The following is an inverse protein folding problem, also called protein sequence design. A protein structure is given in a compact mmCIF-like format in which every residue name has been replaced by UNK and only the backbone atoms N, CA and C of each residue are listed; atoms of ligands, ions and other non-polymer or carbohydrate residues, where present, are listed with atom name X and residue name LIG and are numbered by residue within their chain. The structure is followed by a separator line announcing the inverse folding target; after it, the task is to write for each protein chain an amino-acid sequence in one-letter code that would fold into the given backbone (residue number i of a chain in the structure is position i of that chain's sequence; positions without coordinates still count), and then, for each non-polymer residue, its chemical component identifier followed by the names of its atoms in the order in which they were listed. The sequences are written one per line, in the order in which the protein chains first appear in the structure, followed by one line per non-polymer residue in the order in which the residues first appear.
data_IF_873319769295
#
_entry.id   IF_873319769295
#
_cell.length_a   1.000
_cell.length_b   1.000
_cell.length_c   1.000
_cell.angle_alpha   90.00
_cell.angle_beta   90.00
_cell.angle_gamma   90.00
#
_symmetry.space_group_name_H-M   'P 1'
#
loop_
_entity.id
_entity.type
_entity.pdbx_description
1 polymer ?
#
# COMPACT_ATOMS: atom_id res chain seq x y z
N UNK A 1 6.99 -1.45 -16.39
CA UNK A 1 6.30 -0.41 -16.33
C UNK A 1 6.09 0.68 -15.62
N UNK A 2 5.70 1.59 -15.00
CA UNK A 2 5.80 2.71 -14.66
C UNK A 2 5.67 1.99 -12.98
N UNK A 3 4.44 1.46 -13.32
CA UNK A 3 4.07 0.89 -11.68
C UNK A 3 5.42 -0.35 -10.80
N UNK A 4 5.79 -0.92 -11.98
CA UNK A 4 6.63 -1.67 -10.91
C UNK A 4 8.45 -1.25 -10.41
N UNK A 5 8.38 -0.41 -11.22
CA UNK A 5 9.78 1.22 -11.08
C UNK A 5 9.27 1.66 -10.14
N UNK A 6 7.87 2.32 -9.60
CA UNK A 6 7.47 2.96 -8.93
C UNK A 6 7.31 2.21 -7.11
N UNK A 7 6.66 1.13 -7.08
CA UNK A 7 7.04 -0.10 -6.13
C UNK A 7 8.42 -0.62 -6.00
N UNK A 8 9.50 -0.52 -7.00
CA UNK A 8 10.76 -0.85 -6.48
C UNK A 8 11.48 0.44 -6.00
N UNK A 9 11.22 1.97 -6.39
CA UNK A 9 11.73 3.15 -5.77
C UNK A 9 11.49 3.38 -4.48
N UNK A 10 9.61 2.99 -4.19
CA UNK A 10 9.56 3.15 -2.59
C UNK A 10 9.75 2.21 -2.06
N UNK A 11 10.00 1.33 -2.08
CA UNK A 11 10.16 -0.29 -2.00
C UNK A 11 12.44 0.36 -0.70
N UNK A 12 12.61 0.52 -2.18
CA UNK A 12 14.46 1.19 -1.38
C UNK A 12 14.58 2.42 -1.30
N UNK A 13 13.73 3.21 -1.15
CA UNK A 13 13.56 4.46 -0.56
C UNK A 13 14.77 4.96 -1.23
N UNK A 14 15.10 4.97 -2.75
CA UNK A 14 16.16 6.20 -3.23
C UNK A 14 15.41 7.61 -3.67
N UNK A 15 16.13 8.21 -2.39
CA UNK A 15 15.31 9.80 -2.43
C UNK A 15 15.44 10.41 -3.75
N UNK A 16 16.21 10.22 -5.03
CA UNK A 16 16.69 10.80 -6.12
C UNK A 16 15.65 10.41 -6.73
N UNK A 17 15.15 8.95 -7.15
CA UNK A 17 14.14 8.49 -7.55
C UNK A 17 12.88 8.78 -7.23
N UNK A 18 12.60 8.98 -5.85
CA UNK A 18 11.48 9.02 -5.07
C UNK A 18 11.07 10.92 -5.95
N UNK A 19 12.12 11.73 -5.93
CA UNK A 19 11.93 12.96 -6.17
C UNK A 19 11.77 13.16 -7.53
N UNK A 20 12.30 12.45 -8.37
CA UNK A 20 11.60 12.03 -10.07
C UNK A 20 10.36 11.35 -9.94
N UNK A 21 10.11 10.66 -9.04
CA UNK A 21 8.73 10.01 -9.53
C UNK A 21 7.77 10.44 -8.54
N UNK A 22 7.96 11.89 -7.77
CA UNK A 22 7.27 12.49 -6.69
C UNK A 22 6.06 13.15 -7.70
N UNK A 23 6.09 13.54 -8.52
CA UNK A 23 4.67 13.95 -9.43
C UNK A 23 4.05 13.00 -9.78
N UNK A 24 4.44 11.90 -10.30
CA UNK A 24 3.63 10.80 -10.77
C UNK A 24 3.13 9.98 -9.61
N UNK A 25 3.74 10.22 -8.28
CA UNK A 25 3.04 9.51 -7.28
C UNK A 25 1.62 10.06 -6.64
N UNK A 26 2.00 11.56 -6.75
CA UNK A 26 1.07 12.59 -6.13
C UNK A 26 -0.09 12.56 -7.29
N UNK A 27 -0.12 12.05 -8.91
CA UNK A 27 -1.00 11.85 -9.66
C UNK A 27 -1.59 10.86 -9.80
N UNK A 28 -0.82 9.97 -9.69
CA UNK A 28 -1.51 8.01 -8.90
C UNK A 28 -2.43 8.44 -7.91
N UNK A 29 -2.56 9.18 -6.95
CA UNK A 29 -3.12 9.08 -5.37
C UNK A 29 -4.07 10.02 -5.62
N UNK A 30 -4.03 10.86 -6.69
CA UNK A 30 -5.27 11.87 -7.33
C UNK A 30 -6.07 11.51 -7.77
N UNK A 31 -5.64 10.49 -9.13
CA UNK A 31 -6.49 9.94 -10.20
C UNK A 31 -7.37 8.55 -8.73
N UNK A 32 -6.29 7.83 -8.10
CA UNK A 32 -7.34 6.54 -7.51
C UNK A 32 -8.39 7.50 -6.46
N UNK A 33 -7.93 8.52 -6.02
CA UNK A 33 -9.27 9.22 -4.97
C UNK A 33 -10.22 10.17 -5.92
N UNK A 34 -9.66 10.37 -7.46
CA UNK A 34 -11.32 10.62 -8.28
C UNK A 34 -12.12 9.44 -8.83
N UNK A 35 -11.10 8.20 -8.93
CA UNK A 35 -11.53 6.91 -9.58
C UNK A 35 -12.52 6.62 -8.38
N UNK A 36 -12.24 6.59 -7.20
CA UNK A 36 -12.91 6.23 -5.96
C UNK A 36 -14.67 6.84 -5.88
N UNK A 37 -14.31 8.22 -5.99
CA UNK A 37 -15.39 9.39 -6.01
C UNK A 37 -16.48 9.17 -6.85
N UNK A 38 -16.03 8.69 -8.25
CA UNK A 38 -16.64 7.92 -9.46
C UNK A 38 -16.83 7.20 -9.21
N UNK A 39 -16.62 5.98 -8.81
CA UNK A 39 -17.23 4.36 -8.79
C UNK A 39 -18.04 4.22 -6.98
N UNK A 40 -18.07 5.39 -6.44
CA UNK A 40 -18.35 4.82 -5.05
C UNK A 40 -19.17 5.71 -4.58
N UNK A 41 -19.30 7.00 -4.89
CA UNK A 41 -19.68 8.44 -3.78
C UNK A 41 -21.43 7.83 -3.84
N UNK A 42 -22.35 7.58 -4.66
CA UNK A 42 -23.56 7.31 -4.88
C UNK A 42 -23.71 5.79 -4.47
N UNK A 43 -23.17 4.73 -4.12
CA UNK A 43 -23.40 3.29 -4.01
C UNK A 43 -23.25 3.15 -2.37
N UNK A 44 -23.94 2.35 -2.03
CA UNK A 44 -23.77 1.88 -0.47
C UNK A 44 -23.30 0.61 -1.18
N UNK A 45 -22.14 -0.04 -0.48
CA UNK A 45 -21.40 -0.80 -1.11
C UNK A 45 -21.05 -1.67 0.21
N UNK A 46 -21.58 -3.11 0.15
CA UNK A 46 -21.59 -3.66 1.02
C UNK A 46 -19.73 -4.30 1.22
N UNK A 47 -19.21 -4.53 2.51
CA UNK A 47 -17.93 -4.59 2.81
C UNK A 47 -17.81 -6.12 2.05
N UNK A 48 -16.35 -6.18 1.49
CA UNK A 48 -16.35 -6.85 0.14
C UNK A 48 -14.32 -7.44 0.85
N UNK A 49 -13.97 -8.87 0.53
CA UNK A 49 -12.89 -8.95 0.81
C UNK A 49 -12.03 -8.82 -0.86
N UNK A 50 -10.79 -8.67 -0.27
CA UNK A 50 -9.97 -8.61 -1.32
C UNK A 50 -8.25 -9.41 -1.36
N UNK A 51 -7.58 -10.09 -2.00
CA UNK A 51 -6.43 -10.86 -1.87
C UNK A 51 -5.07 -9.93 -2.57
N UNK A 52 -4.30 -10.26 -1.99
CA UNK A 52 -2.87 -10.41 -2.06
C UNK A 52 -2.28 -11.45 -1.89
N UNK A 53 -1.19 -11.74 -2.92
CA UNK A 53 -0.05 -13.17 -2.42
C UNK A 53 1.28 -12.19 -2.66
N UNK A 54 2.11 -12.91 -1.84
CA UNK A 54 3.69 -12.61 -1.67
C UNK A 54 4.66 -13.52 -1.33
N UNK A 55 5.66 -13.36 -1.59
CA UNK A 55 6.51 -13.92 -1.20
C UNK A 55 7.35 -13.24 -0.03
N UNK A 56 7.64 -13.15 1.39
CA UNK A 56 8.51 -12.72 2.00
C UNK A 56 9.90 -13.53 2.63
N UNK A 57 11.19 -13.05 2.64
CA UNK A 57 11.92 -13.35 3.51
C UNK A 57 11.47 -14.00 5.15
N UNK A 58 12.10 -15.32 5.76
CA UNK A 58 11.62 -15.59 6.81
C UNK A 58 11.87 -14.72 7.73
N UNK A 59 13.12 -13.47 7.60
CA UNK A 59 13.37 -12.50 8.93
C UNK A 59 12.33 -12.03 9.04
N UNK A 60 11.87 -11.54 8.01
CA UNK A 60 10.81 -10.65 7.68
C UNK A 60 9.42 -11.14 8.75
N UNK A 61 8.94 -12.24 7.93
CA UNK A 61 8.15 -12.86 8.71
C UNK A 61 7.71 -12.76 9.84
N UNK A 62 9.03 -13.84 10.82
CA UNK A 62 9.12 -13.92 11.95
C UNK A 62 8.95 -12.28 13.00
N UNK A 63 9.36 -11.32 12.01
CA UNK A 63 8.95 -9.70 12.72
C UNK A 63 7.26 -9.70 12.79
N UNK A 64 7.03 -10.06 11.52
CA UNK A 64 5.41 -9.88 10.94
C UNK A 64 4.60 -10.60 12.04
N UNK A 65 4.34 -12.04 12.25
CA UNK A 65 4.15 -13.26 13.49
C UNK A 65 3.91 -12.18 14.73
N UNK A 66 4.82 -11.84 15.20
CA UNK A 66 5.21 -10.67 16.38
C UNK A 66 4.64 -9.82 16.61
N UNK A 67 4.00 -9.15 15.29
CA UNK A 67 3.28 -7.63 15.28
C UNK A 67 1.33 -8.23 15.15
N UNK A 68 1.11 -9.48 15.89
CA UNK A 68 -0.03 -9.88 16.05
C UNK A 68 -1.43 -8.73 16.85
N UNK A 69 -2.28 -8.99 16.12
CA UNK A 69 -3.21 -7.32 16.74
C UNK A 69 -2.82 -6.27 16.55
N UNK A 70 -1.39 -6.17 16.18
CA UNK A 70 -1.11 -4.93 15.47
C UNK A 70 -1.59 -4.41 14.65
N UNK A 71 -0.92 -3.14 14.33
CA UNK A 71 -1.19 -1.90 13.05
C UNK A 71 -0.24 -2.35 11.53
N UNK A 72 -0.87 -2.39 10.60
CA UNK A 72 0.22 -2.86 9.15
C UNK A 72 -0.59 -1.80 8.30
N UNK A 73 1.24 -1.08 7.74
CA UNK A 73 0.51 -0.32 6.77
C UNK A 73 1.13 -0.88 4.95
N UNK A 74 1.10 -0.45 3.89
CA UNK A 74 1.84 -0.79 2.95
C UNK A 74 2.06 0.45 2.28
N UNK A 75 4.10 0.51 2.62
CA UNK A 75 4.41 1.70 2.44
C UNK A 75 4.47 2.11 0.72
N UNK A 76 3.50 1.06 -0.30
CA UNK A 76 3.22 1.59 -1.81
C UNK A 76 2.00 1.27 -2.21
N UNK A 77 1.53 1.46 -3.41
CA UNK A 77 0.46 1.44 -4.15
C UNK A 77 -0.02 0.12 -3.86
N UNK A 78 -1.46 -0.73 -3.04
CA UNK A 78 -1.69 -1.87 -2.75
C UNK A 78 -2.24 -1.97 -4.01
N UNK A 79 -1.69 -2.63 -4.57
CA UNK A 79 -2.64 -3.93 -5.72
C UNK A 79 -2.77 -5.24 -5.13
N UNK A 80 -4.04 -5.81 -5.65
CA UNK A 80 -4.41 -6.70 -4.72
C UNK A 80 -6.16 -6.99 -5.43
N UNK A 81 -6.28 -8.35 -5.65
CA UNK A 81 -7.63 -8.94 -6.35
C UNK A 81 -9.17 -9.46 -5.58
N UNK A 82 -9.89 -9.47 -6.16
CA UNK A 82 -11.22 -10.13 -5.41
C UNK A 82 -11.17 -11.47 -5.69
N UNK A 83 -10.41 -12.02 -6.68
CA UNK A 83 -9.97 -13.75 -7.28
C UNK A 83 -8.97 -13.60 -6.39
N UNK A 84 -9.07 -14.97 -5.33
CA UNK A 84 -8.31 -15.44 -4.34
C UNK A 84 -7.13 -16.50 -4.69
N UNK A 85 -7.63 -17.23 -6.26
CA UNK A 85 -6.78 -18.42 -6.94
C UNK A 85 -5.24 -17.01 -7.52
N UNK A 86 -5.75 -15.95 -8.35
CA UNK A 86 -4.43 -15.32 -9.02
C UNK A 86 -4.34 -14.90 -7.86
N UNK A 87 -4.01 -14.29 -6.34
CA UNK A 87 -3.39 -14.04 -5.27
C UNK A 87 -2.58 -14.98 -4.75
N UNK A 88 -3.27 -16.13 -4.63
CA UNK A 88 -2.53 -17.83 -4.14
C UNK A 88 -1.36 -17.58 -5.38
N UNK A 89 -1.64 -17.70 -5.78
CA UNK A 89 -0.75 -18.29 -7.19
C UNK A 89 0.80 -17.30 -6.86
N UNK A 90 0.65 -16.11 -6.54
CA UNK A 90 1.76 -14.78 -6.23
C UNK A 90 2.52 -15.29 -4.97
N UNK A 91 1.61 -15.95 -3.72
CA UNK A 91 2.08 -16.29 -2.84
C UNK A 91 2.93 -17.87 -2.90
N UNK A 92 2.45 -18.45 -4.15
CA UNK A 92 3.10 -20.05 -4.43
C UNK A 92 4.33 -19.45 -5.47
N UNK A 93 5.01 -18.32 -5.88
CA UNK A 93 5.97 -18.01 -6.58
C UNK A 93 7.35 -18.23 -6.18
N UNK A 94 7.49 -18.38 -4.70
CA UNK A 94 8.79 -18.10 -4.51
C UNK A 94 8.62 -19.73 -3.75
N UNK A 95 7.80 -21.04 -3.89
CA UNK A 95 7.80 -22.02 -3.22
C UNK A 95 9.20 -22.74 -3.02
N UNK A 96 9.88 -22.96 -4.06
CA UNK A 96 11.19 -23.42 -3.77
C UNK A 96 12.19 -22.67 -3.17
N UNK A 97 12.35 -21.70 -2.64
CA UNK A 97 13.29 -20.98 -2.29
C UNK A 97 12.95 -21.14 -0.32
N UNK A 98 13.67 -22.23 0.25
CA UNK A 98 13.65 -22.19 1.52
C UNK A 98 13.98 -20.89 2.33
N UNK A 99 14.45 -19.96 2.44
CA UNK A 99 14.19 -18.50 2.69
C UNK A 99 13.02 -18.07 2.62
N UNK A 100 12.36 -18.00 2.11
CA UNK A 100 11.13 -17.71 1.50
C UNK A 100 9.86 -18.13 2.49
N UNK A 101 8.97 -17.67 2.98
CA UNK A 101 7.36 -17.91 3.32
C UNK A 101 6.63 -17.13 2.31
N UNK A 102 5.29 -17.78 1.90
CA UNK A 102 4.39 -17.27 1.11
C UNK A 102 3.40 -16.73 1.91
N UNK A 103 2.84 -15.54 1.48
CA UNK A 103 1.74 -15.02 2.32
C UNK A 103 0.87 -15.04 1.94
N UNK A 104 -0.23 -14.73 1.46
CA UNK A 104 -1.88 -14.77 1.31
C UNK A 104 -1.95 -13.49 2.51
N UNK A 105 -2.57 -12.45 2.44
CA UNK A 105 -2.92 -11.32 2.69
C UNK A 105 -4.62 -11.56 2.56
N UNK A 106 -5.42 -11.51 3.04
CA UNK A 106 -7.02 -11.62 3.02
C UNK A 106 -7.37 -10.06 3.63
N UNK A 107 -8.06 -8.99 2.62
CA UNK A 107 -8.01 -7.99 3.73
C UNK A 107 -9.85 -7.82 3.20
N UNK A 108 -10.28 -7.38 4.42
CA UNK A 108 -11.70 -7.05 4.29
C UNK A 108 -11.76 -5.50 4.45
N UNK A 109 -12.14 -4.94 3.35
CA UNK A 109 -12.40 -3.28 3.00
C UNK A 109 -14.23 -3.11 3.26
N UNK A 110 -14.34 -2.05 4.47
CA UNK A 110 -15.01 -1.15 4.28
C UNK A 110 -15.46 0.20 3.46
N UNK A 111 -16.02 0.30 2.73
CA UNK A 111 -16.45 1.24 1.40
C UNK A 111 -16.62 2.51 2.42
N UNK A 112 -17.47 2.64 3.20
CA UNK A 112 -17.48 3.92 4.29
C UNK A 112 -16.27 4.47 4.54
N UNK A 113 -15.06 3.89 4.88
CA UNK A 113 -13.61 4.23 5.33
C UNK A 113 -13.39 5.06 4.07
N UNK A 114 -13.41 6.13 4.34
CA UNK A 114 -13.11 7.56 3.46
C UNK A 114 -11.77 7.86 3.80
N UNK A 115 -10.76 7.51 4.51
CA UNK A 115 -9.22 7.55 4.75
C UNK A 115 -8.75 6.36 3.56
N UNK A 116 -9.13 4.88 3.15
CA UNK A 116 -8.34 4.56 2.35
C UNK A 116 -9.25 4.33 1.06
N UNK A 117 -9.20 5.31 -0.13
CA UNK A 117 -9.16 5.38 -1.20
C UNK A 117 -8.86 4.39 -2.00
N UNK A 118 -9.50 3.94 -2.41
CA UNK A 118 -9.47 2.66 -3.94
C UNK A 118 -9.75 2.86 -5.35
N UNK A 119 -9.43 1.89 -6.07
CA UNK A 119 -10.02 2.46 -7.79
C UNK A 119 -9.79 1.02 -7.76
N UNK A 120 -11.24 0.30 -8.95
CA UNK A 120 -10.95 -0.71 -9.57
C UNK A 120 -10.17 -0.41 -10.62
N UNK A 121 -9.17 -0.79 -11.42
CA UNK A 121 -8.67 -0.19 -12.66
C UNK A 121 -8.34 -1.44 -14.02
N UNK A 122 -9.41 -2.87 -13.84
CA UNK A 122 -9.90 -3.36 -14.77
C UNK A 122 -10.13 -2.89 -16.03
N UNK A 123 -10.53 -1.28 -16.16
CA UNK A 123 -10.49 -0.85 -17.71
C UNK A 123 -9.46 0.08 -18.36
N UNK A 124 -8.48 0.17 -17.70
CA UNK A 124 -7.25 1.02 -17.83
C UNK A 124 -6.24 0.38 -17.41
N UNK A 125 -5.95 -0.89 -16.46
CA UNK A 125 -4.85 -1.96 -16.62
C UNK A 125 -4.50 -2.08 -17.71
N UNK A 126 -3.15 -2.80 -18.09
CA UNK A 126 -2.30 -3.48 -19.22
C UNK A 126 -3.18 -4.66 -19.53
N UNK A 127 -3.43 -5.31 -19.05
CA UNK A 127 -4.38 -6.37 -18.97
C UNK A 127 -5.93 -6.58 -19.10
N UNK A 128 -6.31 -5.70 -20.10
CA UNK A 128 -8.30 -5.47 -19.80
C UNK A 128 -9.17 -6.49 -19.90
N UNK A 129 -9.92 -6.56 -18.48
CA UNK A 129 -11.00 -7.44 -18.54
C UNK A 129 -10.45 -8.91 -17.91
N UNK A 130 -9.32 -8.85 -17.76
CA UNK A 130 -9.03 -10.56 -17.01
C UNK A 130 -8.63 -10.38 -15.83
N UNK A 131 -8.05 -9.37 -14.95
CA UNK A 131 -7.98 -9.12 -13.41
C UNK A 131 -8.84 -8.05 -13.23
N UNK A 132 -9.81 -8.89 -12.26
CA UNK A 132 -10.62 -7.99 -11.04
C UNK A 132 -9.67 -7.25 -9.86
N UNK A 133 -8.71 -6.52 -10.67
CA UNK A 133 -7.54 -5.46 -9.41
C UNK A 133 -7.97 -4.46 -9.30
N UNK A 134 -8.36 -4.24 -8.28
CA UNK A 134 -8.34 -2.92 -6.92
C UNK A 134 -7.28 -2.43 -6.43
N UNK A 135 -6.82 -1.12 -6.77
CA UNK A 135 -5.84 -0.34 -6.42
C UNK A 135 -5.90 0.03 -5.31
N UNK A 136 -5.23 0.37 -4.30
CA UNK A 136 -5.23 1.05 -2.70
C UNK A 136 -4.19 2.08 -3.38
N UNK A 137 -4.56 3.67 -2.31
CA UNK A 137 -3.47 4.40 -2.50
C UNK A 137 -2.61 3.93 -1.07
N UNK A 138 -1.27 4.75 -1.05
CA UNK A 138 -0.42 4.48 -0.14
C UNK A 138 -1.21 5.13 0.86
N UNK A 139 -0.31 4.13 2.61
CA UNK A 139 -0.69 4.46 3.48
C UNK A 139 -1.84 3.58 4.18
N UNK A 140 -2.27 3.36 3.16
CA UNK A 140 -3.34 2.43 3.82
C UNK A 140 -3.91 1.65 5.19
N UNK A 141 -4.39 1.90 6.09
CA UNK A 141 -3.86 1.12 7.56
C UNK A 141 -4.70 0.14 7.50
N UNK A 142 -4.76 -1.41 8.13
CA UNK A 142 -4.89 -2.84 8.19
C UNK A 142 -4.62 -2.78 10.14
N UNK A 143 -5.78 -3.57 10.36
CA UNK A 143 -5.61 -4.42 11.88
C UNK A 143 -5.34 -5.50 11.62
N UNK A 144 -4.40 -5.78 11.91
CA UNK A 144 -3.82 -7.27 12.17
C UNK A 144 -4.91 -7.94 12.95
N UNK A 145 -6.20 -9.38 12.37
CA UNK A 145 -6.96 -9.84 12.73
C UNK A 145 -6.76 -11.04 13.07
N UNK A 146 -5.45 -12.03 12.39
CA UNK A 146 -5.16 -13.18 12.56
C UNK A 146 -4.10 -13.80 11.70
N UNK A 147 -3.25 -14.62 11.95
CA UNK A 147 -1.88 -14.95 11.49
C UNK A 147 -1.89 -16.70 11.50
N UNK A 148 -2.49 -17.24 10.48
CA UNK A 148 -2.48 -18.82 10.77
C UNK A 148 -2.03 -19.63 9.54
N UNK A 149 -1.16 -20.73 9.62
CA UNK A 149 -1.27 -21.38 8.30
C UNK A 149 -2.37 -21.21 7.71
N UNK A 150 -1.88 -21.50 6.37
CA UNK A 150 -3.19 -21.61 5.11
C UNK A 150 -3.53 -23.31 4.59
N UNK A 151 -4.50 -23.46 4.70
CA UNK A 151 -5.32 -25.04 4.47
C UNK A 151 -4.28 -26.46 4.79
N UNK A 152 -3.36 -25.94 5.80
CA UNK A 152 -2.56 -27.39 6.05
C UNK A 152 -0.86 -27.14 5.39
N UNK A 153 -0.99 -25.91 4.25
CA UNK A 153 0.13 -25.69 4.28
C UNK A 153 1.15 -25.22 4.67
N UNK A 154 2.39 -25.42 5.46
CA UNK A 154 3.02 -25.14 6.33
C UNK A 154 4.03 -23.83 5.74
N UNK A 155 3.95 -23.99 4.57
CA UNK A 155 5.11 -22.63 4.13
C UNK A 155 4.40 -21.56 3.30
N UNK A 156 2.82 -21.85 3.45
CA UNK A 156 1.86 -20.75 3.03
C UNK A 156 1.18 -20.08 4.16
N UNK A 157 1.32 -18.72 4.67
CA UNK A 157 0.23 -18.17 5.75
C UNK A 157 -0.58 -17.27 5.15
N UNK A 158 -1.51 -17.77 5.96
CA UNK A 158 -2.83 -16.64 5.52
C UNK A 158 -2.69 -15.30 6.65
N UNK A 159 -2.84 -14.31 5.96
CA UNK A 159 -2.64 -12.73 7.11
C UNK A 159 -4.01 -12.12 7.10
N UNK A 160 -4.96 -11.93 7.90
CA UNK A 160 -6.19 -11.65 8.17
C UNK A 160 -6.20 -10.21 8.27
N UNK A 161 -6.29 -9.18 7.50
CA UNK A 161 -6.16 -7.63 7.55
C UNK A 161 -7.99 -7.48 7.77
N UNK A 162 -7.94 -5.95 8.63
CA UNK A 162 -9.27 -5.40 8.40
C UNK A 162 -8.94 -4.02 8.06
N UNK A 163 -9.35 -3.18 6.94
CA UNK A 163 -9.17 -1.52 6.87
C UNK A 163 -9.92 -1.27 7.99
N UNK A 164 -8.99 -0.52 8.11
CA UNK A 164 -9.26 0.83 9.16
C UNK A 164 -9.12 1.99 8.93
N UNK A 165 -9.83 3.17 9.33
CA UNK A 165 -10.28 4.13 9.74
C UNK A 165 -9.19 4.78 10.09
N UNK A 166 -8.17 5.51 8.94
CA UNK A 166 -7.38 6.29 9.82
C UNK A 166 -7.49 7.94 10.09
N UNK A 167 -8.75 8.06 10.88
CA UNK A 167 -8.93 8.89 11.72
C UNK A 167 -7.50 8.76 13.01
N UNK A 168 -6.80 8.63 12.67
CA UNK A 168 -5.37 8.47 13.87
C UNK A 168 -5.19 10.51 13.54
N UNK A 169 -5.95 10.96 14.19
CA UNK A 169 -5.90 12.73 14.69
C UNK A 169 -4.65 13.06 14.46
N UNK A 170 -3.39 12.54 15.27
CA UNK A 170 -2.35 12.07 15.30
C UNK A 170 -1.65 12.30 14.21
N UNK A 171 -1.99 11.30 13.03
CA UNK A 171 -0.95 11.36 12.18
C UNK A 171 -2.06 12.29 10.66
N UNK A 172 -2.89 12.56 10.77
CA UNK A 172 -3.14 13.87 10.34
C UNK A 172 -2.72 14.91 10.94
N UNK A 173 -2.20 15.49 12.50
CA UNK A 173 -1.58 16.77 12.84
C UNK A 173 -0.56 16.52 12.51
N UNK A 174 0.80 15.31 12.42
CA UNK A 174 1.81 15.48 12.26
C UNK A 174 1.72 15.56 10.64
N UNK A 175 1.12 14.90 9.51
CA UNK A 175 1.04 15.57 8.49
C UNK A 175 0.84 16.99 8.38
N UNK A 176 -0.09 17.31 8.67
CA UNK A 176 -0.52 19.33 8.64
C UNK A 176 0.95 20.25 9.23
N UNK A 177 1.31 19.36 10.37
CA UNK A 177 2.60 20.46 11.25
C UNK A 177 3.65 20.06 10.04
N UNK A 178 3.79 19.32 9.54
CA UNK A 178 5.05 19.44 8.86
C UNK A 178 4.43 19.65 7.20
N UNK A 179 3.64 20.13 7.13
CA UNK A 179 3.21 20.71 6.09
C UNK A 179 3.33 21.94 6.44
N UNK A 180 3.09 22.52 7.22
CA UNK A 180 2.91 23.83 8.37
C UNK A 180 4.59 24.13 8.35
N UNK A 181 5.59 23.90 8.35
CA UNK A 181 7.12 23.68 8.52
C UNK A 181 7.77 23.71 7.79
N UNK A 182 7.32 22.62 6.62
CA UNK A 182 7.73 23.38 5.55
C UNK A 182 7.33 23.54 4.27
N UNK A 183 6.16 24.48 4.50
CA UNK A 183 5.75 25.72 3.73
C UNK A 183 6.74 26.32 3.14
N UNK A 184 6.29 26.57 1.53
CA UNK A 184 7.42 27.00 0.52
C UNK A 184 6.53 27.44 -0.74
N UNK A 185 6.58 28.49 -1.64
CA UNK A 185 6.80 29.08 -2.92
C UNK A 185 5.88 28.03 -3.70
N UNK A 186 7.00 27.30 -3.81
CA UNK A 186 7.25 26.03 -5.16
C UNK A 186 7.28 24.49 -4.33
N UNK A 187 6.94 23.42 -4.80
CA UNK A 187 6.98 22.27 -4.83
C UNK A 187 8.60 21.56 -4.35
N UNK A 188 9.27 22.63 -4.88
CA UNK A 188 11.01 22.12 -4.38
C UNK A 188 11.48 22.92 -3.07
N UNK A 189 10.78 24.20 -3.21
CA UNK A 189 11.11 25.30 -1.55
C UNK A 189 10.68 23.95 -0.47
N UNK A 190 9.43 23.54 -0.60
CA UNK A 190 9.01 22.68 0.23
C UNK A 190 9.18 21.53 0.52
N UNK A 191 10.02 21.10 -0.50
CA UNK A 191 11.18 19.76 0.03
C UNK A 191 12.48 19.81 0.29
N UNK A 192 13.00 21.16 0.04
CA UNK A 192 14.22 20.97 0.38
C UNK A 192 14.26 21.60 1.94
N UNK A 193 13.03 22.42 2.20
CA UNK A 193 12.91 22.54 3.61
C UNK A 193 12.05 21.15 4.42
N UNK A 194 11.67 20.11 3.42
CA UNK A 194 11.56 18.34 4.75
C UNK A 194 12.92 17.85 4.67
N UNK A 195 13.54 18.05 3.37
CA UNK A 195 15.11 17.41 3.24
C UNK A 195 15.90 18.05 4.60
N UNK A 196 15.88 19.70 5.19
CA UNK A 196 16.87 19.64 6.27
C UNK A 196 16.09 19.70 7.46
N UNK A 197 14.97 19.14 7.43
CA UNK A 197 14.04 18.99 8.58
C UNK A 197 14.69 17.63 8.69
N UNK A 198 14.91 16.54 7.99
CA UNK A 198 14.95 15.59 7.90
C UNK A 198 17.02 15.05 7.92
N UNK A 199 18.00 16.47 8.57
CA UNK A 199 18.88 16.29 8.09
C UNK A 199 19.86 15.80 6.79
N UNK A 200 19.01 15.70 6.04
CA UNK A 200 19.73 15.39 4.66
C UNK A 200 20.10 16.54 3.87
N UNK A 201 20.83 17.33 4.60
CA UNK A 201 21.55 18.61 4.22
C UNK A 201 22.08 18.59 2.82
N UNK A 202 22.97 17.33 2.45
CA UNK A 202 23.59 17.20 0.98
C UNK A 202 22.44 17.05 0.25
N UNK A 203 21.25 16.61 -0.17
CA UNK A 203 20.22 16.68 -0.76
C UNK A 203 19.12 18.06 -1.04
N UNK A 204 19.42 18.80 0.84
CA UNK A 204 18.53 19.60 0.15
C UNK A 204 19.43 21.05 -0.32
N UNK A 205 20.52 20.65 -0.95
CA UNK A 205 21.30 21.70 -1.63
C UNK A 205 21.25 21.74 -3.16
N UNK A 206 20.80 20.15 -3.70
CA UNK A 206 20.84 19.87 -4.91
C UNK A 206 19.21 20.28 -5.43
#
# INVERSE_FOLDING_TARGET
NIASILNRALRTLETDTLIKLGFSICDLNRNIKQLHTEQFHSRSIEPFIVYRGQGVPKNRFEKLIKTKNGLMSFNNFLSTSTDKQVSLAFAESNRDNPDMVGILFQMTIDPSILSTPFAYVNDIAYYKGQEQEILFSMHTLFRIVDIKPYENDNRIWLVELKAINDSDHRLNKLTKNIRSETRGSTGWDRLGRLLLKLDQFNKAEQ
#
